data_IF_188239933547
#
_entry.id   IF_188239933547
#
_cell.length_a   1.000
_cell.length_b   1.000
_cell.length_c   1.000
_cell.angle_alpha   90.00
_cell.angle_beta   90.00
_cell.angle_gamma   90.00
#
_symmetry.space_group_name_H-M   'P 1'
#
loop_
_entity.id
_entity.type
_entity.pdbx_description
1 polymer ?
#
# COMPACT_ATOMS: atom_id res chain seq x y z
N UNK A 1 0.67 -22.98 15.36
CA UNK A 1 0.30 -23.24 14.21
C UNK A 1 -0.44 -21.50 13.50
N UNK A 2 0.51 -20.76 13.50
CA UNK A 2 -0.77 -19.26 13.63
C UNK A 2 -1.48 -19.09 11.89
N UNK A 3 -2.98 -19.98 12.22
CA UNK A 3 -3.78 -20.03 10.92
C UNK A 3 -4.02 -18.83 9.97
N UNK A 4 -3.31 -19.14 8.58
CA UNK A 4 -3.29 -18.05 7.52
C UNK A 4 -4.21 -18.43 7.49
N UNK A 5 -5.42 -17.93 7.92
CA UNK A 5 -7.33 -17.91 7.23
C UNK A 5 -7.67 -16.71 6.62
N UNK A 6 -7.29 -16.67 5.06
CA UNK A 6 -7.25 -15.06 4.23
C UNK A 6 -8.54 -14.97 4.60
N UNK A 7 -9.47 -15.84 4.57
CA UNK A 7 -11.35 -15.52 5.26
C UNK A 7 -11.06 -14.76 6.58
N UNK A 8 -10.66 -15.45 7.71
CA UNK A 8 -11.23 -15.23 9.42
C UNK A 8 -10.75 -13.39 9.36
N UNK A 9 -10.12 -12.97 8.39
CA UNK A 9 -9.77 -11.61 8.42
C UNK A 9 -10.96 -10.49 8.21
N UNK A 10 -12.09 -11.43 8.73
CA UNK A 10 -13.18 -10.47 8.33
C UNK A 10 -13.93 -9.04 8.75
N UNK A 11 -12.50 -8.05 8.89
CA UNK A 11 -12.80 -6.70 9.28
C UNK A 11 -13.15 -6.18 7.59
N UNK A 12 -14.34 -6.05 7.72
CA UNK A 12 -14.48 -4.79 6.53
C UNK A 12 -13.69 -3.50 6.70
N UNK A 13 -12.80 -3.28 5.51
CA UNK A 13 -12.29 -2.64 5.18
C UNK A 13 -13.55 -1.29 4.95
N UNK A 14 -14.26 -0.56 5.65
CA UNK A 14 -15.13 0.43 5.57
C UNK A 14 -14.14 1.49 4.41
N UNK A 15 -15.31 1.73 2.87
CA UNK A 15 -13.97 2.64 1.84
C UNK A 15 -14.75 3.71 2.34
N UNK A 16 -15.42 4.26 3.04
CA UNK A 16 -15.77 5.71 3.44
C UNK A 16 -15.20 6.04 4.88
N UNK A 17 -14.30 5.32 5.15
CA UNK A 17 -13.25 5.76 6.06
C UNK A 17 -12.54 6.96 5.64
N UNK A 18 -12.37 7.82 5.14
CA UNK A 18 -11.46 8.64 4.17
C UNK A 18 -10.70 9.07 5.19
N UNK A 19 -11.09 9.46 6.52
CA UNK A 19 -10.39 9.98 7.84
C UNK A 19 -9.02 9.50 8.25
N UNK A 20 -8.92 8.26 7.67
CA UNK A 20 -7.92 7.35 8.40
C UNK A 20 -7.00 8.01 6.77
N UNK A 21 -7.65 7.59 5.67
CA UNK A 21 -6.36 7.67 4.47
C UNK A 21 -5.73 9.40 4.55
N UNK A 22 -6.78 10.22 5.36
CA UNK A 22 -6.23 11.64 5.91
C UNK A 22 -5.55 11.88 6.69
N UNK A 23 -5.70 10.82 7.75
CA UNK A 23 -4.55 10.31 8.90
C UNK A 23 -3.25 9.90 8.39
N UNK A 24 -3.21 9.11 7.27
CA UNK A 24 -2.25 8.47 6.57
C UNK A 24 -1.51 9.53 5.54
N UNK A 25 -1.61 10.18 4.96
CA UNK A 25 -1.80 10.91 4.54
C UNK A 25 -0.99 12.52 4.59
N UNK A 26 -1.27 12.66 6.22
CA UNK A 26 -0.94 13.89 7.13
C UNK A 26 0.41 13.35 7.79
N UNK A 27 0.69 11.95 8.03
CA UNK A 27 1.77 11.23 8.99
C UNK A 27 1.25 9.54 8.33
N UNK A 28 2.78 9.71 7.32
CA UNK A 28 2.71 8.39 6.56
C UNK A 28 3.36 6.94 7.44
N UNK A 29 4.60 8.14 8.22
CA UNK A 29 5.88 7.41 9.21
C UNK A 29 5.14 7.28 10.55
N UNK A 30 3.91 7.92 10.81
CA UNK A 30 3.32 7.43 12.18
C UNK A 30 3.72 8.79 12.77
N UNK A 31 3.14 8.90 14.55
CA UNK A 31 2.26 7.64 15.08
C UNK A 31 1.56 7.57 14.35
N UNK A 32 0.59 6.11 14.53
CA UNK A 32 -0.89 6.15 13.51
C UNK A 32 -1.71 5.68 14.52
N UNK A 33 -3.10 5.97 14.85
CA UNK A 33 -3.80 5.74 15.37
C UNK A 33 -4.58 4.38 15.49
N UNK A 34 -4.96 3.54 16.55
CA UNK A 34 -5.24 2.05 16.38
C UNK A 34 -5.87 1.86 15.33
N UNK A 35 -6.88 2.40 14.90
CA UNK A 35 -7.72 2.06 13.66
C UNK A 35 -6.95 1.86 12.40
N UNK A 36 -5.93 3.15 12.21
CA UNK A 36 -4.81 3.18 11.54
C UNK A 36 -4.57 2.09 11.17
N UNK A 37 -3.53 1.74 12.71
CA UNK A 37 -3.01 0.61 12.76
C UNK A 37 -3.46 -0.98 11.85
N UNK A 38 -4.72 -1.10 12.48
CA UNK A 38 -5.79 -2.06 11.75
C UNK A 38 -5.74 -1.97 10.68
N UNK A 39 -6.04 -1.19 10.11
CA UNK A 39 -6.36 -1.03 8.17
C UNK A 39 -4.78 -1.14 7.56
N UNK A 40 -3.95 -0.76 8.01
CA UNK A 40 -2.43 -1.25 7.75
C UNK A 40 -2.43 -2.61 7.52
N UNK A 41 -2.22 -3.59 8.72
CA UNK A 41 -2.51 -4.67 9.08
C UNK A 41 -3.32 -5.47 7.62
N UNK A 42 -4.70 -5.14 7.84
CA UNK A 42 -5.24 -5.93 6.63
C UNK A 42 -4.85 -5.76 5.19
N UNK A 43 -4.54 -4.56 5.34
CA UNK A 43 -3.36 -3.91 3.47
C UNK A 43 -2.56 -5.24 3.14
N UNK A 44 -1.57 -5.00 5.10
CA UNK A 44 -0.70 -6.57 4.44
C UNK A 44 -0.99 -8.10 4.69
N UNK A 45 -2.10 -8.02 4.80
CA UNK A 45 -2.63 -9.61 4.83
C UNK A 45 -3.50 -10.14 3.73
N UNK A 46 -4.09 -8.56 2.77
CA UNK A 46 -5.44 -9.15 1.78
C UNK A 46 -4.16 -9.41 0.59
N UNK A 47 -2.90 -9.50 0.46
CA UNK A 47 -2.14 -9.75 -0.89
C UNK A 47 -2.07 -11.25 -1.02
N UNK A 48 -3.14 -11.48 -1.53
CA UNK A 48 -3.07 -13.37 -2.06
C UNK A 48 -2.82 -12.66 -3.82
N UNK A 49 -1.90 -12.21 -4.38
CA UNK A 49 -1.53 -12.36 -5.81
C UNK A 49 -1.18 -11.15 -6.59
N UNK A 50 -1.30 -9.32 -6.09
CA UNK A 50 -0.20 -8.64 -6.76
C UNK A 50 0.14 -7.26 -5.48
N UNK A 51 0.82 -8.04 -4.65
CA UNK A 51 1.63 -6.72 -3.49
C UNK A 51 2.24 -5.41 -3.96
N UNK A 52 1.99 -4.47 -3.89
CA UNK A 52 2.91 -2.84 -4.36
C UNK A 52 3.34 -3.16 -3.55
N UNK A 53 4.72 -2.79 -3.78
CA UNK A 53 6.14 -2.71 -2.90
C UNK A 53 6.84 -1.51 -3.32
N UNK A 54 7.78 -1.10 -2.22
CA UNK A 54 9.12 -0.08 -3.02
C UNK A 54 9.94 -1.00 -3.34
N UNK A 55 10.87 -0.71 -4.11
CA UNK A 55 11.91 -1.26 -4.53
C UNK A 55 13.24 0.06 -4.06
N UNK A 56 13.92 -0.31 -3.17
CA UNK A 56 14.72 0.83 -3.22
C UNK A 56 15.61 0.87 -3.83
N UNK A 57 15.84 1.85 -4.57
CA UNK A 57 17.20 1.78 -5.74
C UNK A 57 18.23 2.82 -5.30
N UNK A 58 18.08 3.69 -4.38
CA UNK A 58 19.14 4.45 -3.22
C UNK A 58 18.47 4.44 -1.78
N UNK A 59 19.19 4.24 -0.94
CA UNK A 59 18.71 4.64 0.18
C UNK A 59 18.58 6.11 0.66
N UNK A 60 17.28 6.14 0.97
CA UNK A 60 16.78 8.17 1.49
C UNK A 60 16.61 8.69 0.25
N UNK A 61 16.84 8.14 -0.91
CA UNK A 61 17.15 9.28 -2.26
C UNK A 61 16.25 8.73 -3.31
N UNK A 62 15.78 7.21 -3.80
CA UNK A 62 15.35 6.58 -4.72
C UNK A 62 14.54 5.66 -4.31
N UNK A 63 13.59 5.03 -4.38
CA UNK A 63 12.51 4.33 -4.79
C UNK A 63 11.58 4.30 -6.11
N UNK A 64 11.54 2.75 -6.09
CA UNK A 64 10.98 2.58 -7.51
C UNK A 64 9.71 1.79 -7.05
N UNK A 65 8.41 1.65 -7.91
CA UNK A 65 7.22 1.12 -7.31
C UNK A 65 7.52 0.14 -8.32
N UNK A 66 7.29 -1.26 -7.46
CA UNK A 66 7.10 -2.50 -7.69
C UNK A 66 6.47 -3.83 -7.25
N UNK A 67 5.83 -4.50 -7.83
CA UNK A 67 4.35 -5.59 -8.05
C UNK A 67 4.84 -6.91 -7.56
N UNK A 68 4.64 -7.50 -6.64
CA UNK A 68 5.19 -8.51 -6.33
C UNK A 68 4.12 -9.36 -6.64
N UNK A 69 4.32 -10.96 -7.52
CA UNK A 69 3.41 -11.44 -8.46
C UNK A 69 3.10 -12.89 -7.20
N UNK A 70 1.91 -13.17 -7.38
CA UNK A 70 0.97 -14.05 -6.48
C UNK A 70 1.70 -15.33 -6.50
N UNK A 71 2.51 -15.61 -7.83
CA UNK A 71 2.87 -16.75 -7.62
C UNK A 71 4.33 -16.76 -7.17
N UNK A 72 4.76 -17.57 -6.24
CA UNK A 72 6.51 -18.14 -5.28
C UNK A 72 7.06 -18.07 -6.64
N UNK A 73 7.99 -17.57 -6.83
CA UNK A 73 9.35 -17.94 -8.22
C UNK A 73 9.45 -17.12 -9.38
N UNK A 74 8.32 -16.07 -9.35
CA UNK A 74 8.17 -15.31 -10.78
C UNK A 74 8.82 -14.46 -10.53
N UNK A 75 9.16 -13.31 -11.26
CA UNK A 75 10.18 -12.34 -11.14
C UNK A 75 9.17 -11.10 -10.68
N UNK A 76 9.52 -10.42 -10.16
CA UNK A 76 8.93 -8.77 -9.37
C UNK A 76 8.71 -8.30 -10.74
N UNK A 77 7.52 -7.35 -10.62
CA UNK A 77 7.08 -6.72 -11.93
C UNK A 77 7.80 -5.29 -11.45
N UNK A 78 8.63 -4.69 -12.27
CA UNK A 78 9.36 -3.58 -11.93
C UNK A 78 8.58 -2.36 -13.05
N UNK A 79 7.90 -1.23 -12.32
CA UNK A 79 7.73 -0.14 -13.16
C UNK A 79 9.21 1.09 -13.03
N UNK A 80 10.07 0.80 -13.92
CA UNK A 80 10.54 1.77 -14.08
C UNK A 80 9.92 3.30 -14.18
N UNK A 81 9.07 3.84 -14.57
CA UNK A 81 8.26 4.82 -15.25
C UNK A 81 7.60 5.24 -13.62
N UNK A 82 7.83 4.76 -12.27
CA UNK A 82 7.36 5.24 -11.18
C UNK A 82 8.30 5.11 -10.07
N UNK A 83 8.99 5.93 -10.25
CA UNK A 83 10.09 6.75 -9.39
C UNK A 83 9.89 7.95 -8.54
N UNK A 84 10.26 7.38 -7.10
CA UNK A 84 9.48 8.40 -6.11
C UNK A 84 11.15 8.91 -5.33
N UNK A 85 11.23 10.03 -5.58
CA UNK A 85 12.69 10.58 -4.43
C UNK A 85 11.78 11.27 -2.71
N UNK A 86 10.88 11.20 -2.85
CA UNK A 86 10.26 11.32 -1.40
C UNK A 86 9.56 10.18 -1.01
N UNK A 87 10.49 10.08 0.33
CA UNK A 87 9.49 8.99 0.69
C UNK A 87 8.27 8.59 0.90
N UNK A 88 7.53 9.72 1.75
CA UNK A 88 6.26 9.78 2.03
C UNK A 88 5.01 9.62 0.56
N UNK A 89 5.94 10.27 -0.65
CA UNK A 89 5.21 10.11 -1.68
C UNK A 89 5.26 8.84 -2.55
N UNK A 90 6.13 8.19 -1.91
CA UNK A 90 6.53 6.70 -1.85
C UNK A 90 5.67 5.43 -1.34
N UNK A 91 5.28 6.06 -0.09
CA UNK A 91 4.51 5.25 0.45
C UNK A 91 2.99 5.45 0.72
N UNK A 92 2.64 6.48 0.16
CA UNK A 92 1.13 7.28 -0.11
C UNK A 92 1.07 6.34 -1.84
N UNK A 93 1.64 6.29 -2.60
CA UNK A 93 1.44 5.98 -3.89
C UNK A 93 1.71 4.12 -3.29
N UNK A 94 1.91 3.70 -2.56
CA UNK A 94 1.81 2.22 -2.44
C UNK A 94 0.28 1.97 -1.92
N UNK A 95 0.31 2.94 -0.69
CA UNK A 95 -1.20 2.88 0.15
C UNK A 95 -2.38 2.87 -0.78
N UNK A 96 -2.18 3.98 -1.93
CA UNK A 96 -3.42 4.37 -2.80
C UNK A 96 -3.75 3.21 -3.45
N UNK A 97 -2.84 2.56 -4.05
CA UNK A 97 -2.60 1.02 -4.72
C UNK A 97 -3.46 -0.19 -4.25
N UNK A 98 -2.88 -0.15 -2.79
CA UNK A 98 -3.49 -0.95 -2.05
C UNK A 98 -4.70 -0.95 -1.32
N UNK A 99 -5.28 0.18 -1.36
CA UNK A 99 -6.74 1.27 -0.84
C UNK A 99 -7.49 0.35 -2.04
N UNK A 100 -7.13 0.96 -3.44
CA UNK A 100 -7.51 0.24 -4.54
C UNK A 100 -8.18 -0.82 -5.02
N UNK A 101 -7.08 -1.58 -4.55
CA UNK A 101 -7.28 -3.47 -4.85
C UNK A 101 -7.73 -3.81 -3.48
N UNK A 102 -8.27 -3.21 -1.89
CA UNK A 102 -8.91 -4.01 -0.90
C UNK A 102 -10.18 -3.48 -1.06
N UNK A 103 -10.69 -2.21 -1.08
CA UNK A 103 -11.56 -1.48 -1.03
C UNK A 103 -12.54 -1.77 -2.96
N UNK A 104 -11.85 -1.61 -3.83
CA UNK A 104 -12.13 -1.29 -5.32
C UNK A 104 -12.48 0.22 -5.35
N UNK A 105 -12.33 1.24 -4.55
CA UNK A 105 -12.34 2.71 -4.50
C UNK A 105 -10.64 2.98 -4.97
N UNK A 106 -10.73 4.21 -6.07
CA UNK A 106 -9.40 4.63 -6.33
C UNK A 106 -9.24 6.15 -5.33
N UNK A 107 -8.62 5.92 -4.40
CA UNK A 107 -8.61 7.73 -3.78
C UNK A 107 -7.09 8.63 -4.77
N UNK A 108 -8.21 9.76 -5.20
CA UNK A 108 -7.47 11.04 -5.94
C UNK A 108 -6.39 10.92 -5.26
N UNK A 109 -5.08 10.61 -6.09
CA UNK A 109 -3.53 11.42 -5.66
C UNK A 109 -3.38 12.68 -6.58
N UNK A 110 -3.95 13.48 -5.75
CA UNK A 110 -3.55 15.01 -6.16
C UNK A 110 -1.77 14.88 -6.97
N UNK A 111 -2.11 15.21 -7.60
CA UNK A 111 -0.73 15.49 -8.94
C UNK A 111 0.07 14.79 -9.13
N UNK A 112 -0.25 13.87 -10.68
CA UNK A 112 0.81 14.07 -11.27
C UNK A 112 0.69 13.12 -12.84
N UNK A 113 -0.01 14.01 -14.06
CA UNK A 113 -0.18 12.55 -15.21
C UNK A 113 -0.05 14.53 -15.70
N UNK A 114 -0.03 14.72 -17.28
CA UNK A 114 0.60 13.58 -17.76
C UNK A 114 2.59 13.42 -17.81
#
# INVERSE_FOLDING_TARGET
MLVNDPEAAHWPVDPSRLDLVEEFRRKPRGPHSDDLQRLLHRMRWSGVGRRHVLIVMEPNRRWMLGRLPGRRGAPVETFPNRIFTDLAEAEWAVFVLRWEALTGQKLETAGNEP
#
